data_IF_835190531254
#
_entry.id   IF_835190531254
#
_cell.length_a   1.000
_cell.length_b   1.000
_cell.length_c   1.000
_cell.angle_alpha   90.00
_cell.angle_beta   90.00
_cell.angle_gamma   90.00
#
_symmetry.space_group_name_H-M   'P 1'
#
loop_
_entity.id
_entity.type
_entity.pdbx_description
1 polymer ?
#
# COMPACT_ATOMS: atom_id res chain seq x y z
N UNK A 1 8.84 16.27 9.86
CA UNK A 1 7.55 15.95 8.95
C UNK A 1 7.61 14.26 8.65
N UNK A 2 7.24 13.03 9.32
CA UNK A 2 7.32 11.98 9.17
C UNK A 2 6.55 11.53 8.08
N UNK A 3 6.99 11.28 6.54
CA UNK A 3 5.84 10.83 5.93
C UNK A 3 5.41 9.66 5.95
N UNK A 4 3.55 9.76 5.54
CA UNK A 4 3.05 8.44 5.94
C UNK A 4 3.94 7.31 5.48
N UNK A 5 4.15 6.24 5.86
CA UNK A 5 4.55 4.70 5.63
C UNK A 5 3.65 4.61 4.05
N UNK A 6 4.39 4.23 3.44
CA UNK A 6 3.85 3.90 1.89
C UNK A 6 2.33 2.76 1.84
N UNK A 7 2.59 1.86 2.72
CA UNK A 7 1.64 0.86 3.39
C UNK A 7 0.70 1.64 3.68
N UNK A 8 0.57 2.56 4.46
CA UNK A 8 -0.63 3.46 5.07
C UNK A 8 -1.69 4.08 4.54
N UNK A 9 -0.75 4.83 2.66
CA UNK A 9 -0.88 5.34 1.39
C UNK A 9 -1.57 4.54 1.14
N UNK A 10 -1.54 3.09 0.78
CA UNK A 10 -2.07 2.17 -0.20
C UNK A 10 -3.20 1.95 0.80
N UNK A 11 -3.46 1.45 1.98
CA UNK A 11 -4.76 1.55 2.64
C UNK A 11 -5.89 2.17 2.82
N UNK A 12 -4.74 3.72 3.06
CA UNK A 12 -6.09 4.85 2.34
C UNK A 12 -6.60 4.89 1.04
N UNK A 13 -5.68 4.81 -0.10
CA UNK A 13 -6.37 4.67 -1.34
C UNK A 13 -7.29 3.47 -1.39
N UNK A 14 -6.58 2.28 -0.98
CA UNK A 14 -8.08 1.13 -1.29
C UNK A 14 -9.04 1.34 -0.48
N UNK A 15 -9.26 1.57 0.63
CA UNK A 15 -10.37 2.55 1.22
C UNK A 15 -11.38 3.14 0.64
N UNK A 16 -10.48 4.19 0.08
CA UNK A 16 -11.34 5.37 -0.57
C UNK A 16 -12.04 4.46 -2.04
N UNK A 17 -10.93 3.70 -2.27
CA UNK A 17 -11.61 2.95 -3.75
C UNK A 17 -13.19 1.90 -3.15
N UNK A 18 -13.00 1.08 -1.90
CA UNK A 18 -13.80 0.55 -1.68
C UNK A 18 -15.18 1.79 -1.27
N UNK A 19 -14.88 2.67 -0.50
CA UNK A 19 -15.71 4.04 -0.11
C UNK A 19 -15.74 3.61 1.54
N UNK A 20 -15.29 2.60 2.07
CA UNK A 20 -15.49 2.52 2.99
C UNK A 20 -13.63 2.92 4.40
N UNK A 21 -14.21 2.91 5.45
CA UNK A 21 -13.02 3.09 6.27
C UNK A 21 -11.42 2.44 6.32
N UNK A 22 -10.72 3.42 6.11
CA UNK A 22 -9.59 2.24 6.07
C UNK A 22 -9.14 1.29 7.70
N UNK A 23 -9.99 1.48 8.44
CA UNK A 23 -10.22 0.67 9.88
C UNK A 23 -10.75 -0.81 9.27
N UNK A 24 -11.68 -0.38 8.61
CA UNK A 24 -12.82 -1.74 8.30
C UNK A 24 -12.43 -2.34 7.07
N UNK A 25 -10.99 -2.20 6.27
CA UNK A 25 -10.16 -2.95 5.23
C UNK A 25 -9.73 -3.55 6.06
N UNK A 26 -9.88 -4.79 5.57
CA UNK A 26 -8.73 -6.30 5.99
C UNK A 26 -6.73 -5.70 5.54
N UNK A 27 -6.63 -6.37 7.39
CA UNK A 27 -5.17 -5.95 7.49
C UNK A 27 -4.11 -6.03 6.45
N UNK A 28 -3.24 -4.95 5.99
CA UNK A 28 -2.57 -5.53 4.78
C UNK A 28 -1.61 -6.15 4.59
N UNK A 29 -0.80 -6.51 6.14
CA UNK A 29 -0.63 -7.81 6.40
C UNK A 29 -0.84 -9.34 5.91
N UNK A 30 -2.43 -9.20 5.78
CA UNK A 30 -2.78 -10.33 5.13
C UNK A 30 -2.68 -10.41 3.74
N UNK A 31 -2.48 -9.51 2.96
CA UNK A 31 -2.09 -9.48 1.18
C UNK A 31 -0.56 -9.55 1.42
N UNK A 32 0.43 -8.59 1.51
CA UNK A 32 1.30 -8.09 1.98
C UNK A 32 2.01 -7.37 3.09
N UNK A 33 3.43 -7.84 3.36
CA UNK A 33 4.34 -7.27 4.68
C UNK A 33 4.49 -6.09 4.30
N UNK A 34 4.03 -4.76 4.98
CA UNK A 34 4.08 -3.12 4.95
C UNK A 34 5.35 -2.59 5.35
N UNK A 35 5.82 -3.70 6.03
CA UNK A 35 7.27 -3.09 6.59
C UNK A 35 8.30 -3.50 5.41
N UNK A 36 8.35 -4.58 4.97
CA UNK A 36 8.86 -4.62 3.75
C UNK A 36 8.74 -3.93 1.92
N UNK A 37 7.27 -3.39 2.39
CA UNK A 37 6.88 -2.64 1.47
C UNK A 37 7.83 -1.37 1.44
N UNK A 38 7.11 -0.75 2.81
CA UNK A 38 8.08 0.57 3.31
C UNK A 38 9.51 0.35 3.17
N UNK A 39 10.26 -0.46 3.08
CA UNK A 39 11.54 -0.19 2.96
C UNK A 39 12.09 -0.66 1.41
N UNK A 40 11.20 -1.31 0.67
CA UNK A 40 11.21 -1.58 -0.86
C UNK A 40 11.10 0.05 -1.89
N UNK A 41 10.36 0.72 -0.88
CA UNK A 41 10.07 1.87 -1.65
C UNK A 41 10.98 3.18 -0.56
N UNK A 42 11.43 3.24 0.40
CA UNK A 42 11.77 4.08 1.10
C UNK A 42 13.21 4.75 0.69
N UNK A 43 13.87 3.72 -0.46
CA UNK A 43 14.95 4.09 -1.14
C UNK A 43 14.59 4.83 -2.77
N UNK A 44 15.11 6.46 -2.19
CA UNK A 44 14.19 7.24 -3.42
C UNK A 44 15.34 6.95 -4.89
N UNK A 45 15.48 6.05 -5.18
CA UNK A 45 15.92 4.92 -6.59
C UNK A 45 15.09 3.77 -6.75
N UNK A 46 14.14 3.35 -6.04
CA UNK A 46 13.47 1.80 -6.28
C UNK A 46 12.71 2.52 -7.08
N UNK A 47 12.73 2.64 -8.61
CA UNK A 47 12.11 2.76 -9.77
C UNK A 47 10.97 1.11 -9.89
N UNK A 48 9.90 0.80 -9.33
CA UNK A 48 9.24 -0.47 -8.89
C UNK A 48 8.12 -0.42 -9.30
N UNK A 49 7.23 -1.54 -10.27
CA UNK A 49 6.37 -1.76 -9.68
C UNK A 49 5.64 -3.01 -9.07
N UNK A 50 4.53 -2.63 -8.04
CA UNK A 50 4.75 -3.79 -7.62
C UNK A 50 2.74 -3.48 -7.43
N UNK A 51 2.47 -5.11 -7.92
CA UNK A 51 1.35 -5.32 -8.05
C UNK A 51 0.97 -6.62 -7.45
N UNK A 52 -0.48 -6.67 -6.51
CA UNK A 52 -0.61 -7.14 -5.52
C UNK A 52 -2.07 -7.45 -5.15
N UNK A 53 -3.03 -8.48 -4.71
CA UNK A 53 -4.22 -8.43 -4.47
C UNK A 53 -4.43 -8.14 -3.26
N UNK A 54 -5.16 -7.61 -2.93
CA UNK A 54 -5.89 -6.95 -1.65
C UNK A 54 -6.80 -6.89 -1.43
N UNK A 55 -8.05 -7.28 -0.48
CA UNK A 55 -9.50 -7.52 -0.30
C UNK A 55 -10.39 -7.48 -2.01
N UNK A 56 -9.50 -8.21 -2.10
CA UNK A 56 -10.14 -8.73 -3.41
C UNK A 56 -10.16 -8.10 -5.01
N UNK A 57 -9.21 -6.64 -4.78
CA UNK A 57 -9.08 -5.50 -5.91
C UNK A 57 -7.16 -5.70 -6.01
N UNK A 58 -7.03 -5.62 -7.24
CA UNK A 58 -5.45 -5.78 -7.95
C UNK A 58 -5.28 -4.38 -7.53
N UNK A 59 -4.07 -4.54 -6.56
CA UNK A 59 -3.35 -2.86 -5.65
C UNK A 59 -2.02 -2.66 -6.64
N UNK A 60 -2.23 -1.32 -7.70
CA UNK A 60 -0.44 -1.05 -8.56
C UNK A 60 -0.41 -0.13 -8.27
N UNK A 61 0.76 -0.39 -7.44
CA UNK A 61 1.65 0.61 -6.82
C UNK A 61 3.13 0.72 -7.96
N UNK A 62 2.82 1.71 -8.40
CA UNK A 62 4.20 2.61 -9.61
C UNK A 62 4.73 3.38 -8.72
N UNK A 63 6.18 3.75 -9.19
CA UNK A 63 7.51 4.45 -8.39
C UNK A 63 7.99 4.76 -9.58
N UNK A 64 7.53 5.74 -10.76
CA UNK A 64 7.74 6.37 -11.81
C UNK A 64 8.41 7.90 -11.80
#
# INVERSE_FOLDING_TARGET
>A
MDEPALSLRIVGAVADVMGIDPVDCPPLFEAINPDALDTLFEGKKSRGSLVFEYAGYIVTVDNG
#
